data_IF_547027805637
#
_entry.id   IF_547027805637
#
_cell.length_a   1.000
_cell.length_b   1.000
_cell.length_c   1.000
_cell.angle_alpha   90.00
_cell.angle_beta   90.00
_cell.angle_gamma   90.00
#
_symmetry.space_group_name_H-M   'P 1'
#
loop_
_entity.id
_entity.type
_entity.pdbx_description
1 polymer ?
#
# COMPACT_ATOMS: atom_id res chain seq x y z
N UNK A 1 -53.35 58.36 -15.72
CA UNK A 1 -53.66 57.07 -16.54
C UNK A 1 -52.21 57.12 -17.35
N UNK A 2 -51.74 57.92 -18.17
CA UNK A 2 -50.15 58.08 -18.60
C UNK A 2 -49.14 57.95 -17.92
N UNK A 3 -49.01 58.48 -16.81
CA UNK A 3 -47.83 58.49 -16.09
C UNK A 3 -47.45 57.14 -15.40
N UNK A 4 -48.51 56.11 -14.80
CA UNK A 4 -48.88 55.07 -14.81
C UNK A 4 -48.50 53.77 -15.41
N UNK A 5 -48.88 54.10 -16.44
CA UNK A 5 -48.50 53.12 -17.85
C UNK A 5 -47.07 53.30 -18.20
N UNK A 6 -46.47 54.53 -18.31
CA UNK A 6 -45.26 54.75 -18.44
C UNK A 6 -44.24 54.25 -17.78
N UNK A 7 -44.50 54.36 -16.52
CA UNK A 7 -43.90 53.30 -15.25
C UNK A 7 -43.81 52.12 -15.02
N UNK A 8 -44.98 51.21 -15.82
CA UNK A 8 -45.38 49.77 -15.47
C UNK A 8 -44.15 49.60 -16.85
N UNK A 9 -44.87 50.13 -18.05
CA UNK A 9 -43.41 49.79 -19.19
C UNK A 9 -42.41 49.97 -18.70
N UNK A 10 -41.33 50.70 -17.51
CA UNK A 10 -40.35 51.23 -17.82
C UNK A 10 -39.76 50.03 -16.99
N UNK A 11 -40.61 49.49 -15.50
CA UNK A 11 -40.31 48.76 -14.80
C UNK A 11 -40.18 47.07 -15.63
N UNK A 12 -40.91 46.66 -16.80
CA UNK A 12 -41.30 45.31 -17.42
C UNK A 12 -40.35 45.99 -18.25
N UNK A 13 -39.58 46.69 -18.99
CA UNK A 13 -38.37 46.55 -19.58
C UNK A 13 -37.05 46.53 -18.95
N UNK A 14 -37.30 46.79 -17.89
CA UNK A 14 -36.36 46.91 -16.75
C UNK A 14 -35.76 45.23 -16.28
N UNK A 15 -37.05 44.45 -15.63
CA UNK A 15 -37.16 43.37 -15.11
C UNK A 15 -36.86 42.44 -16.61
N UNK A 16 -37.21 42.49 -17.76
CA UNK A 16 -36.58 41.91 -19.06
C UNK A 16 -34.93 41.88 -19.11
N UNK A 17 -34.26 43.50 -19.11
CA UNK A 17 -33.36 43.44 -18.94
C UNK A 17 -32.48 42.61 -18.10
N UNK A 18 -32.83 42.65 -16.95
CA UNK A 18 -31.96 41.82 -16.13
C UNK A 18 -32.10 40.86 -16.16
N UNK A 19 -33.61 40.00 -16.33
CA UNK A 19 -33.63 38.40 -16.70
C UNK A 19 -32.68 38.31 -18.03
N UNK A 20 -32.17 38.96 -18.81
CA UNK A 20 -31.71 38.77 -20.35
C UNK A 20 -29.79 38.38 -19.83
N UNK A 21 -29.75 39.48 -18.99
CA UNK A 21 -28.46 39.71 -18.20
C UNK A 21 -28.02 38.72 -17.39
N UNK A 22 -29.43 38.23 -16.35
CA UNK A 22 -28.53 37.10 -15.11
C UNK A 22 -28.74 35.62 -15.85
N UNK A 23 -29.11 35.71 -17.46
CA UNK A 23 -29.42 34.37 -17.86
C UNK A 23 -28.41 34.08 -18.94
N UNK A 24 -27.93 35.12 -19.60
CA UNK A 24 -26.36 35.28 -20.46
C UNK A 24 -25.02 34.57 -18.94
N UNK A 25 -24.81 35.13 -18.12
CA UNK A 25 -24.35 34.97 -17.15
C UNK A 25 -24.46 33.73 -16.28
N UNK A 26 -25.78 33.00 -16.51
CA UNK A 26 -25.60 31.79 -16.02
C UNK A 26 -25.27 30.87 -17.13
N UNK A 27 -25.67 30.74 -18.44
CA UNK A 27 -25.13 30.24 -19.30
C UNK A 27 -23.93 29.85 -19.85
N UNK A 28 -23.17 31.38 -19.39
CA UNK A 28 -21.49 31.77 -19.48
C UNK A 28 -21.03 30.64 -18.37
N UNK A 29 -21.61 30.71 -17.36
CA UNK A 29 -21.20 30.01 -16.49
C UNK A 29 -21.26 28.29 -16.52
N UNK A 30 -22.36 27.87 -17.08
CA UNK A 30 -22.54 26.62 -17.27
C UNK A 30 -21.65 26.49 -17.78
N UNK A 31 -21.04 26.95 -19.31
CA UNK A 31 -20.29 26.77 -20.49
C UNK A 31 -19.02 26.65 -20.17
N UNK A 32 -18.69 27.44 -19.07
CA UNK A 32 -17.43 27.31 -18.39
C UNK A 32 -17.35 25.83 -17.12
N UNK A 33 -18.25 25.42 -16.97
CA UNK A 33 -18.31 24.63 -15.90
C UNK A 33 -18.36 22.99 -16.25
N UNK A 34 -18.83 23.36 -17.60
CA UNK A 34 -18.97 21.70 -18.62
C UNK A 34 -17.85 22.03 -19.40
N UNK A 35 -17.07 22.51 -19.41
CA UNK A 35 -15.44 22.94 -20.47
C UNK A 35 -14.33 22.07 -19.04
N UNK A 36 -14.43 22.55 -18.19
CA UNK A 36 -13.66 22.14 -16.71
C UNK A 36 -13.96 20.74 -16.65
N UNK A 37 -15.35 20.23 -16.41
CA UNK A 37 -15.78 18.62 -16.30
C UNK A 37 -15.22 17.63 -17.88
N UNK A 38 -15.80 18.32 -18.98
CA UNK A 38 -14.89 17.27 -19.98
C UNK A 38 -12.74 17.77 -19.84
N UNK A 39 -12.33 18.57 -19.60
CA UNK A 39 -10.65 18.27 -19.47
C UNK A 39 -10.44 17.55 -18.18
N UNK A 40 -11.36 17.57 -16.91
CA UNK A 40 -11.24 16.44 -16.11
C UNK A 40 -11.65 14.82 -16.75
N UNK A 41 -12.39 14.69 -17.57
CA UNK A 41 -13.04 13.12 -18.21
C UNK A 41 -11.65 13.19 -19.23
N UNK A 42 -10.94 14.26 -20.07
CA UNK A 42 -10.35 13.93 -20.56
C UNK A 42 -8.93 13.61 -20.19
N UNK A 43 -8.58 13.93 -18.58
CA UNK A 43 -7.30 13.85 -18.35
C UNK A 43 -7.95 11.81 -17.59
N UNK A 44 -8.88 12.12 -17.13
CA UNK A 44 -9.06 10.44 -16.40
C UNK A 44 -9.01 9.34 -17.51
N UNK A 45 -9.59 9.52 -18.50
CA UNK A 45 -9.08 8.82 -19.99
C UNK A 45 -7.79 8.29 -20.12
N UNK A 46 -7.20 9.89 -20.18
CA UNK A 46 -5.60 9.74 -20.40
C UNK A 46 -5.06 8.43 -19.17
N UNK A 47 -5.65 9.02 -18.45
CA UNK A 47 -4.85 8.07 -16.90
C UNK A 47 -5.53 6.77 -17.03
N UNK A 48 -6.37 6.21 -17.32
CA UNK A 48 -6.75 4.73 -17.23
C UNK A 48 -6.55 4.01 -18.58
N UNK A 49 -6.44 4.57 -19.65
CA UNK A 49 -5.36 4.63 -20.83
C UNK A 49 -3.91 3.94 -20.30
N UNK A 50 -2.83 4.93 -19.64
CA UNK A 50 -1.95 4.52 -19.02
C UNK A 50 -1.64 3.67 -17.92
N UNK A 51 -2.80 3.94 -17.12
CA UNK A 51 -2.90 2.27 -16.08
C UNK A 51 -3.26 0.71 -16.83
N UNK A 52 -3.91 0.86 -17.96
CA UNK A 52 -4.20 -0.51 -18.38
C UNK A 52 -2.95 -0.84 -19.42
N UNK A 53 -2.17 -0.16 -19.75
CA UNK A 53 -0.74 -0.04 -20.35
C UNK A 53 0.34 -0.63 -19.55
N UNK A 54 0.54 -0.12 -18.09
CA UNK A 54 1.15 -0.75 -17.18
C UNK A 54 0.55 -1.83 -16.43
N UNK A 55 -0.54 -1.81 -16.62
CA UNK A 55 -0.92 -3.58 -16.08
C UNK A 55 -0.54 -4.73 -17.31
N UNK A 56 -0.78 -3.96 -18.58
CA UNK A 56 -0.23 -5.54 -19.53
C UNK A 56 0.83 -5.45 -19.23
N UNK A 57 1.69 -4.52 -18.79
CA UNK A 57 3.35 -4.07 -19.37
C UNK A 57 4.00 -5.18 -18.24
N UNK A 58 3.04 -5.03 -17.01
CA UNK A 58 3.34 -5.83 -15.60
C UNK A 58 2.40 -7.19 -15.64
N UNK A 59 1.73 -7.51 -16.73
CA UNK A 59 1.01 -8.91 -16.98
C UNK A 59 2.19 -9.67 -17.42
N UNK A 60 2.53 -8.98 -19.01
CA UNK A 60 3.74 -9.72 -19.53
C UNK A 60 5.18 -9.93 -18.88
N UNK A 61 5.71 -9.27 -18.00
CA UNK A 61 6.40 -9.50 -16.87
C UNK A 61 6.39 -10.94 -16.11
N UNK A 62 5.09 -10.63 -15.41
CA UNK A 62 4.72 -11.48 -14.82
C UNK A 62 4.88 -12.96 -15.49
N UNK A 63 4.06 -13.23 -16.79
CA UNK A 63 4.25 -14.29 -17.87
C UNK A 63 5.64 -14.39 -17.45
N UNK A 64 6.19 -14.05 -17.84
CA UNK A 64 8.42 -14.42 -18.40
C UNK A 64 8.53 -14.33 -17.28
N UNK A 65 8.14 -14.56 -15.94
CA UNK A 65 8.87 -14.65 -14.98
C UNK A 65 8.03 -16.18 -14.46
N UNK A 66 6.85 -16.16 -14.85
CA UNK A 66 6.45 -17.68 -14.40
C UNK A 66 7.15 -18.47 -15.21
N UNK A 67 7.31 -18.03 -16.46
CA UNK A 67 8.06 -18.96 -17.59
C UNK A 67 9.71 -19.17 -17.00
N UNK A 68 10.02 -18.35 -16.53
CA UNK A 68 11.49 -18.61 -16.16
C UNK A 68 11.83 -19.33 -14.76
N UNK A 69 10.22 -19.07 -14.01
CA UNK A 69 10.47 -20.04 -12.51
C UNK A 69 10.10 -21.64 -13.17
N UNK A 70 9.49 -22.05 -14.13
CA UNK A 70 8.84 -23.31 -14.89
C UNK A 70 10.07 -23.92 -15.11
N UNK A 71 10.66 -23.30 -16.06
CA UNK A 71 12.19 -23.64 -16.87
C UNK A 71 13.50 -23.93 -15.45
N UNK A 72 13.09 -23.51 -14.48
CA UNK A 72 13.99 -23.44 -13.29
C UNK A 72 13.71 -24.60 -12.62
N UNK A 73 12.57 -24.92 -12.51
CA UNK A 73 11.85 -26.00 -11.77
C UNK A 73 12.37 -27.49 -12.50
N UNK A 74 12.32 -27.16 -13.66
CA UNK A 74 12.74 -28.35 -15.00
C UNK A 74 13.76 -28.79 -14.41
N UNK A 75 14.70 -27.81 -14.79
CA UNK A 75 16.14 -28.21 -14.50
C UNK A 75 16.43 -28.46 -12.94
N UNK A 76 16.06 -28.26 -12.13
CA UNK A 76 16.17 -28.58 -10.44
C UNK A 76 15.50 -30.13 -10.44
N UNK A 77 14.96 -30.88 -10.90
CA UNK A 77 14.15 -31.85 -11.19
C UNK A 77 13.20 -31.69 -10.18
N UNK A 78 12.62 -30.69 -10.05
CA UNK A 78 11.48 -30.98 -9.44
C UNK A 78 10.27 -31.08 -9.67
N UNK A 79 9.80 -30.97 -10.93
CA UNK A 79 8.82 -31.51 -11.52
C UNK A 79 8.02 -32.95 -10.76
N UNK A 80 6.89 -32.49 -9.99
CA UNK A 80 6.56 -33.55 -9.20
C UNK A 80 5.45 -34.66 -10.64
N UNK A 81 6.00 -36.09 -10.45
CA UNK A 81 4.81 -36.45 -11.40
C UNK A 81 3.67 -36.97 -10.99
N UNK A 82 2.77 -36.21 -9.67
CA UNK A 82 1.84 -36.94 -9.42
C UNK A 82 0.68 -35.41 -9.69
N UNK A 83 -0.45 -35.83 -10.95
CA UNK A 83 -1.07 -34.80 -10.85
C UNK A 83 -2.20 -35.31 -10.21
N UNK A 84 -2.07 -35.46 -9.01
CA UNK A 84 -3.16 -35.63 -7.94
C UNK A 84 -2.93 -33.95 -6.95
N UNK A 85 -2.03 -33.36 -7.42
CA UNK A 85 -1.69 -32.31 -6.36
C UNK A 85 -2.54 -30.86 -6.66
N UNK A 86 -3.23 -30.60 -7.81
CA UNK A 86 -3.77 -30.10 -8.69
C UNK A 86 -4.92 -29.27 -8.17
N UNK A 87 -5.43 -30.48 -6.91
CA UNK A 87 -7.02 -30.35 -7.10
C UNK A 87 -6.97 -30.33 -5.12
N UNK A 88 -5.45 -29.53 -4.93
CA UNK A 88 -5.54 -29.31 -3.34
C UNK A 88 -6.09 -27.86 -3.48
N UNK A 89 -6.34 -27.78 -1.97
CA UNK A 89 -6.68 -25.79 -2.08
C UNK A 89 -5.16 -25.67 -1.50
N UNK A 90 -4.81 -24.07 -1.75
CA UNK A 90 -3.84 -23.68 -1.33
C UNK A 90 -3.27 -24.12 0.09
N UNK A 91 -3.93 -24.42 1.19
CA UNK A 91 -4.15 -24.61 2.03
C UNK A 91 -3.37 -25.90 2.24
N UNK A 92 -4.32 -26.89 1.40
CA UNK A 92 -3.49 -28.50 1.59
C UNK A 92 -2.22 -28.32 0.90
N UNK A 93 -1.69 -27.68 0.07
CA UNK A 93 -0.50 -27.27 -0.48
C UNK A 93 0.21 -27.29 0.81
N UNK A 94 -0.07 -26.29 1.41
CA UNK A 94 1.11 -25.33 2.34
C UNK A 94 1.06 -26.63 3.94
N UNK A 95 0.15 -27.76 4.25
CA UNK A 95 0.22 -28.54 5.11
C UNK A 95 1.53 -29.27 4.84
N UNK A 96 0.86 -30.35 3.09
CA UNK A 96 2.13 -31.01 2.74
C UNK A 96 3.88 -30.07 3.08
N UNK A 97 3.91 -28.70 2.69
CA UNK A 97 5.03 -28.76 3.08
C UNK A 97 5.81 -29.04 4.20
N UNK A 98 5.42 -29.66 5.21
CA UNK A 98 5.75 -29.87 6.45
C UNK A 98 7.26 -29.00 6.99
N UNK A 99 7.22 -27.79 7.16
CA UNK A 99 7.98 -26.41 7.40
C UNK A 99 8.66 -26.82 8.66
N UNK A 100 9.72 -27.28 8.71
CA UNK A 100 11.11 -27.47 9.16
C UNK A 100 10.90 -26.51 10.53
N UNK A 101 11.26 -26.34 11.87
CA UNK A 101 11.28 -25.59 12.42
C UNK A 101 12.55 -24.49 12.63
N UNK A 102 13.50 -24.78 11.48
CA UNK A 102 14.66 -24.32 11.10
C UNK A 102 13.74 -23.09 9.75
N UNK A 103 13.52 -24.06 8.82
CA UNK A 103 12.76 -23.29 7.62
C UNK A 103 11.57 -21.91 8.51
N UNK A 104 11.24 -22.35 9.20
CA UNK A 104 9.46 -21.99 10.02
C UNK A 104 10.67 -20.03 10.40
N UNK A 105 11.39 -20.33 11.01
CA UNK A 105 12.23 -19.28 11.80
C UNK A 105 13.16 -18.46 10.80
N UNK A 106 13.64 -19.20 9.46
CA UNK A 106 14.28 -18.63 8.11
C UNK A 106 12.51 -17.43 7.55
N UNK A 107 11.96 -18.20 7.41
CA UNK A 107 10.45 -17.29 7.15
C UNK A 107 10.74 -16.47 7.53
N UNK A 108 10.14 -16.14 8.98
CA UNK A 108 9.87 -14.95 9.90
C UNK A 108 10.93 -14.27 10.20
N UNK A 109 12.58 -14.41 9.20
CA UNK A 109 13.35 -13.44 9.34
C UNK A 109 13.32 -12.63 8.10
N UNK A 110 12.59 -12.90 7.14
CA UNK A 110 12.62 -12.58 5.89
C UNK A 110 11.01 -11.73 5.25
N UNK A 111 10.38 -12.28 5.86
CA UNK A 111 9.26 -11.54 5.71
C UNK A 111 8.63 -10.78 7.30
N UNK A 112 7.96 -9.63 6.62
CA UNK A 112 7.42 -8.43 7.58
C UNK A 112 6.53 -8.84 8.99
N UNK A 113 7.06 -8.99 10.16
CA UNK A 113 6.50 -9.56 11.19
C UNK A 113 6.85 -9.51 12.67
N UNK A 114 5.65 -9.15 13.73
CA UNK A 114 6.08 -8.50 14.51
C UNK A 114 5.67 -6.88 14.83
N UNK A 115 6.16 -6.31 15.85
CA UNK A 115 5.50 -5.15 16.12
C UNK A 115 6.67 -4.16 16.02
N UNK A 116 6.71 -3.16 15.01
CA UNK A 116 7.85 -2.24 14.57
C UNK A 116 8.03 -1.41 16.05
N UNK A 117 7.22 -0.99 16.48
CA UNK A 117 7.27 -0.55 18.29
C UNK A 117 7.13 -1.46 19.10
N UNK A 118 7.67 -0.85 20.53
CA UNK A 118 6.22 -1.58 21.58
C UNK A 118 5.05 -1.31 21.51
N UNK A 119 4.16 -2.61 21.87
CA UNK A 119 2.83 -2.53 21.29
C UNK A 119 2.46 -1.96 22.44
N UNK A 120 1.23 -0.39 22.00
CA UNK A 120 0.60 0.06 22.83
C UNK A 120 -1.04 0.48 22.06
N UNK A 121 -0.78 -0.16 21.06
CA UNK A 121 -2.33 -0.87 20.50
C UNK A 121 -2.63 0.70 18.93
N UNK A 122 -3.48 0.17 18.48
CA UNK A 122 -4.03 1.02 17.13
C UNK A 122 -5.07 1.79 17.13
N UNK A 123 -4.35 2.73 16.63
CA UNK A 123 -5.08 3.97 16.39
C UNK A 123 -5.82 4.61 15.34
N UNK A 124 -5.48 3.98 14.34
CA UNK A 124 -5.86 4.28 12.86
C UNK A 124 -5.52 2.23 12.44
N UNK A 125 -6.74 1.61 11.44
CA UNK A 125 -7.07 0.47 11.01
C UNK A 125 -6.72 1.05 9.05
N UNK A 126 -6.52 -0.41 8.37
CA UNK A 126 -5.92 -0.46 7.47
C UNK A 126 -7.04 -0.74 6.70
N UNK A 127 -7.18 0.47 5.12
CA UNK A 127 -9.24 0.34 4.32
C UNK A 127 -9.57 1.61 4.53
N UNK A 128 -10.56 1.57 4.06
CA UNK A 128 -11.42 2.92 3.77
C UNK A 128 -11.75 3.07 4.92
N UNK A 129 -11.53 4.90 5.23
CA UNK A 129 -11.85 5.36 6.39
C UNK A 129 -12.05 7.17 6.14
N UNK A 130 -12.68 7.68 6.70
CA UNK A 130 -13.00 9.20 6.66
C UNK A 130 -11.72 9.78 7.15
N UNK A 131 -10.80 10.78 6.23
CA UNK A 131 -9.80 10.74 7.00
C UNK A 131 -9.80 12.31 7.53
N UNK A 132 -9.22 11.89 8.80
CA UNK A 132 -9.16 13.11 9.98
C UNK A 132 -9.54 14.39 9.97
N UNK A 133 -8.17 15.04 8.71
CA UNK A 133 -7.57 16.14 8.69
C UNK A 133 -8.76 16.66 6.92
N UNK A 134 -8.40 15.72 6.33
CA UNK A 134 -8.92 16.44 4.82
C UNK A 134 -10.26 15.86 4.90
N UNK A 135 -11.35 15.36 5.49
CA UNK A 135 -12.81 15.34 6.15
C UNK A 135 -13.53 14.54 4.71
N UNK A 136 -12.74 13.81 3.94
CA UNK A 136 -13.48 13.14 2.54
C UNK A 136 -12.70 11.66 3.02
N UNK A 137 -13.50 10.56 2.41
CA UNK A 137 -13.56 9.16 2.37
C UNK A 137 -12.18 9.01 1.50
N UNK A 138 -10.90 7.70 2.09
CA UNK A 138 -9.76 7.48 2.00
C UNK A 138 -9.49 6.22 1.92
N UNK A 139 -8.40 5.76 1.37
CA UNK A 139 -8.17 4.56 1.46
C UNK A 139 -6.78 4.21 2.44
N UNK A 140 -6.80 4.11 3.39
CA UNK A 140 -5.77 4.40 4.43
C UNK A 140 -4.60 2.72 4.38
N UNK A 141 -3.53 2.89 3.62
CA UNK A 141 -2.43 1.58 3.28
C UNK A 141 -1.99 1.44 4.16
N UNK A 142 -2.20 1.68 5.60
CA UNK A 142 -1.56 0.98 6.63
C UNK A 142 -2.18 1.40 7.94
N UNK A 143 -1.35 1.00 9.32
CA UNK A 143 -2.47 1.09 10.41
C UNK A 143 -1.34 2.50 11.07
N UNK A 144 -2.24 3.26 12.00
CA UNK A 144 -1.27 3.99 12.82
C UNK A 144 -0.90 3.08 14.37
N UNK A 145 -0.29 3.17 14.62
CA UNK A 145 0.39 2.62 16.33
C UNK A 145 0.17 3.61 16.68
N UNK A 146 -0.25 3.81 18.08
CA UNK A 146 0.11 4.88 19.24
C UNK A 146 1.37 4.71 19.86
N UNK A 147 2.06 5.69 19.71
CA UNK A 147 3.41 6.42 19.88
C UNK A 147 3.35 7.76 20.92
N UNK A 148 4.12 7.72 21.69
CA UNK A 148 4.86 8.84 21.99
C UNK A 148 5.66 9.64 20.95
N UNK A 149 6.15 10.76 21.36
CA UNK A 149 7.27 11.22 20.50
C UNK A 149 8.49 10.66 20.94
N UNK A 150 9.69 9.92 20.21
CA UNK A 150 10.76 9.56 20.60
C UNK A 150 10.56 8.19 21.20
N UNK A 151 9.56 7.45 20.59
CA UNK A 151 9.46 5.98 20.75
C UNK A 151 10.03 5.20 19.52
N UNK A 152 11.15 3.88 19.84
CA UNK A 152 12.10 3.86 18.93
C UNK A 152 11.04 2.95 18.46
N UNK A 153 11.67 2.42 16.97
CA UNK A 153 10.66 2.39 15.66
C UNK A 153 12.27 1.18 14.98
N UNK A 154 11.53 0.29 14.92
CA UNK A 154 12.66 -1.37 14.64
C UNK A 154 11.93 -1.69 13.09
N UNK A 155 12.92 -2.51 12.40
CA UNK A 155 12.63 -2.65 11.36
C UNK A 155 12.23 -4.75 11.52
N UNK A 156 11.31 -4.88 11.08
CA UNK A 156 10.22 -6.19 11.57
C UNK A 156 10.22 -7.45 10.59
N UNK A 157 11.64 -7.13 9.70
CA UNK A 157 12.03 -8.24 8.42
C UNK A 157 13.33 -7.87 8.36
N UNK A 158 14.33 -8.97 7.91
CA UNK A 158 15.73 -8.35 7.11
C UNK A 158 15.29 -8.14 5.85
N UNK A 159 16.84 -6.59 5.38
CA UNK A 159 15.89 -5.90 4.28
C UNK A 159 17.40 -4.82 4.24
N UNK A 160 17.36 -4.03 2.79
CA UNK A 160 17.82 -3.20 2.34
C UNK A 160 16.85 -2.03 2.50
N UNK A 161 17.84 -1.09 3.19
CA UNK A 161 16.80 0.50 3.29
C UNK A 161 16.44 1.20 1.83
N UNK A 162 15.23 1.29 1.51
CA UNK A 162 15.13 1.93 0.27
C UNK A 162 15.36 3.02 -0.34
N UNK A 163 14.61 4.01 0.98
CA UNK A 163 14.68 5.48 1.28
C UNK A 163 14.69 5.67 2.42
N UNK A 164 15.32 6.79 3.31
CA UNK A 164 15.14 7.04 4.29
C UNK A 164 15.50 8.80 4.20
N UNK A 165 14.48 9.63 4.98
CA UNK A 165 13.88 11.08 4.55
C UNK A 165 13.46 11.71 4.48
N UNK A 166 12.38 12.92 4.04
CA UNK A 166 11.44 14.00 4.09
C UNK A 166 10.58 13.48 3.13
N UNK A 167 9.79 13.01 2.95
CA UNK A 167 8.78 12.81 2.01
C UNK A 167 7.57 13.84 2.21
N UNK A 168 7.61 14.53 0.88
CA UNK A 168 6.30 15.86 0.95
C UNK A 168 4.98 15.14 0.46
N UNK A 169 4.76 13.53 0.08
CA UNK A 169 3.22 13.17 -0.26
C UNK A 169 2.47 12.91 0.66
N UNK A 170 3.01 13.10 2.60
CA UNK A 170 2.42 12.86 3.36
C UNK A 170 2.61 12.33 5.10
N UNK A 171 4.00 11.65 4.13
CA UNK A 171 4.66 10.63 4.98
C UNK A 171 5.09 11.35 6.23
N UNK A 172 6.08 12.82 5.78
CA UNK A 172 6.87 13.44 6.55
C UNK A 172 8.39 12.90 6.41
N UNK A 173 8.72 13.00 7.68
CA UNK A 173 10.32 11.49 7.65
C UNK A 173 9.19 10.15 7.56
N UNK A 174 10.00 9.46 6.71
CA UNK A 174 9.91 8.39 6.57
C UNK A 174 11.31 7.65 5.99
N UNK A 175 11.40 5.95 6.67
CA UNK A 175 12.09 4.78 5.93
C UNK A 175 11.37 3.94 5.45
N UNK A 176 11.75 3.62 4.46
CA UNK A 176 11.03 2.39 3.10
C UNK A 176 12.13 1.23 3.42
N UNK A 177 11.67 -0.14 3.79
CA UNK A 177 12.72 -1.10 3.65
C UNK A 177 11.79 -2.21 2.45
N UNK A 178 13.03 -2.89 1.83
CA UNK A 178 12.50 -3.89 0.47
C UNK A 178 12.95 -5.18 1.42
N UNK A 179 12.33 -5.76 1.70
CA UNK A 179 12.67 -7.08 1.81
C UNK A 179 12.67 -8.13 1.20
N UNK A 180 13.22 -9.61 1.51
CA UNK A 180 13.34 -10.80 0.07
C UNK A 180 11.23 -10.96 -0.41
N UNK A 181 11.58 -11.67 -1.08
CA UNK A 181 10.45 -12.20 -1.49
C UNK A 181 9.42 -10.98 -2.21
N UNK A 182 9.83 -9.61 -2.43
CA UNK A 182 8.79 -8.77 -2.91
C UNK A 182 8.15 -7.99 -1.86
N UNK A 183 8.25 -8.44 -0.64
CA UNK A 183 7.70 -7.75 0.51
C UNK A 183 8.50 -5.96 0.44
N UNK A 184 7.88 -4.85 1.39
CA UNK A 184 8.30 -3.95 1.61
C UNK A 184 7.33 -3.39 3.08
N UNK A 185 8.00 -2.18 3.49
CA UNK A 185 7.49 -2.03 4.54
C UNK A 185 7.71 -0.50 4.41
N UNK A 186 6.51 0.45 5.33
CA UNK A 186 6.66 1.79 5.29
C UNK A 186 6.64 2.08 6.68
N UNK A 187 7.91 3.11 7.36
CA UNK A 187 7.58 3.71 8.75
C UNK A 187 7.73 5.16 7.93
N UNK A 188 6.26 5.51 8.65
CA UNK A 188 6.23 6.94 8.61
C UNK A 188 6.23 7.81 9.91
N UNK A 189 5.68 9.33 9.74
CA UNK A 189 5.34 10.15 10.32
C UNK A 189 7.06 10.23 11.70
N UNK A 190 7.74 9.73 11.15
CA UNK A 190 9.23 9.90 12.27
C UNK A 190 9.63 11.01 12.65
N UNK A 191 10.68 10.97 13.48
CA UNK A 191 10.91 12.42 13.98
C UNK A 191 12.41 12.65 12.76
N UNK A 192 13.03 13.88 12.76
CA UNK A 192 13.71 14.37 11.82
C UNK A 192 15.21 13.73 12.58
N UNK A 193 15.23 12.17 12.55
CA UNK A 193 16.48 12.04 13.39
C UNK A 193 16.59 10.38 12.05
N UNK A 194 18.03 10.69 11.39
CA UNK A 194 18.50 10.07 10.57
C UNK A 194 19.63 8.71 11.29
N UNK A 195 18.56 6.92 11.63
CA UNK A 195 19.26 6.19 12.28
C UNK A 195 19.90 5.10 11.41
N UNK A 196 19.11 5.10 9.91
CA UNK A 196 19.74 4.63 8.59
C UNK A 196 19.85 5.19 7.42
N UNK A 197 20.31 4.86 6.30
CA UNK A 197 20.25 5.91 5.62
C UNK A 197 20.64 4.94 4.10
N UNK A 198 19.63 5.02 3.13
CA UNK A 198 19.36 4.65 1.73
C UNK A 198 20.76 3.29 1.78
N UNK A 199 20.40 2.28 1.54
CA UNK A 199 21.49 1.31 0.63
C UNK A 199 21.91 0.67 1.69
N UNK A 200 21.16 0.77 3.27
CA UNK A 200 21.47 0.31 4.37
C UNK A 200 21.18 -1.26 4.69
N UNK A 201 22.09 -2.56 4.66
CA UNK A 201 21.30 -3.22 4.83
C UNK A 201 20.67 -3.39 6.72
N UNK A 202 19.83 -4.18 6.95
CA UNK A 202 18.94 -3.73 8.45
C UNK A 202 18.47 -5.52 9.00
N UNK A 203 18.98 -5.56 9.65
CA UNK A 203 17.98 -6.85 10.45
C UNK A 203 16.99 -6.79 10.98
N UNK A 204 15.84 -7.76 11.01
CA UNK A 204 14.78 -7.77 12.15
C UNK A 204 15.25 -7.41 13.54
N UNK A 205 14.82 -6.28 13.87
CA UNK A 205 14.68 -6.04 15.19
C UNK A 205 15.73 -4.97 15.00
N UNK A 206 16.82 -4.15 14.04
CA UNK A 206 17.64 -3.11 14.14
C UNK A 206 16.65 -1.96 14.15
N UNK A 207 17.19 -1.00 15.30
CA UNK A 207 16.73 0.42 15.24
C UNK A 207 17.24 1.21 14.20
N UNK A 208 15.82 1.54 13.56
CA UNK A 208 15.70 2.27 12.43
C UNK A 208 15.34 3.74 12.21
N UNK A 209 14.68 4.48 13.61
CA UNK A 209 14.03 5.59 13.85
C UNK A 209 13.56 5.81 15.11
N UNK A 210 12.76 6.70 14.99
CA UNK A 210 12.32 7.13 15.94
C UNK A 210 10.91 7.68 15.69
N UNK A 211 9.49 7.25 16.33
CA UNK A 211 7.94 8.14 16.21
C UNK A 211 7.92 9.67 16.30
N UNK A 212 7.29 10.21 15.58
CA UNK A 212 7.54 11.34 15.53
C UNK A 212 5.95 12.31 15.51
N UNK A 213 5.43 13.42 14.77
CA UNK A 213 4.53 13.91 14.09
C UNK A 213 4.81 14.80 13.06
N UNK A 214 5.52 14.15 11.99
CA UNK A 214 5.73 15.34 10.53
C UNK A 214 5.12 14.43 9.62
N UNK A 215 5.01 15.19 8.52
CA UNK A 215 4.07 14.95 7.31
C UNK A 215 2.60 15.36 7.60
N UNK A 216 1.55 14.52 7.23
CA UNK A 216 -0.05 14.72 7.66
C UNK A 216 -0.04 13.88 8.73
N UNK A 217 -0.40 14.35 9.71
CA UNK A 217 -0.46 13.69 10.89
C UNK A 217 -1.20 15.05 12.09
N UNK A 218 -1.92 14.00 12.64
CA UNK A 218 -3.10 14.69 13.76
C UNK A 218 -2.12 15.23 15.22
N UNK A 219 -1.63 13.87 15.25
CA UNK A 219 -0.47 13.86 16.69
C UNK A 219 0.58 12.63 17.12
N UNK A 220 1.24 12.83 17.40
CA UNK A 220 2.35 11.48 18.05
C UNK A 220 2.01 9.99 17.63
N UNK A 221 2.68 9.58 16.47
CA UNK A 221 2.12 8.21 16.18
C UNK A 221 2.68 7.73 15.37
N UNK A 222 2.94 5.94 15.13
CA UNK A 222 4.03 5.61 13.85
C UNK A 222 2.57 4.79 12.70
N UNK A 223 3.03 5.66 11.60
CA UNK A 223 2.09 5.23 10.19
C UNK A 223 3.22 4.05 10.06
N UNK A 224 2.44 2.35 9.70
CA UNK A 224 3.36 1.53 9.39
C UNK A 224 2.38 0.95 8.04
N UNK A 225 3.31 0.34 7.15
CA UNK A 225 2.71 -0.15 6.04
C UNK A 225 3.20 -1.49 5.81
N UNK A 226 2.30 -2.72 5.20
CA UNK A 226 3.46 -4.07 4.60
C UNK A 226 2.96 -3.84 3.03
N UNK A 227 3.87 -4.02 2.42
CA UNK A 227 3.57 -3.91 0.90
C UNK A 227 4.10 -5.35 0.29
N UNK A 228 3.24 -5.69 -0.57
CA UNK A 228 3.65 -6.89 -1.26
C UNK A 228 3.61 -6.37 -3.02
N UNK A 229 4.82 -6.61 -3.38
CA UNK A 229 5.16 -6.62 -5.07
C UNK A 229 4.04 -5.31 -5.55
N UNK A 230 4.39 -3.85 -4.64
CA UNK A 230 3.79 -2.63 -4.70
C UNK A 230 2.33 -2.56 -3.99
N UNK A 231 1.50 -3.60 -4.18
CA UNK A 231 0.20 -3.43 -3.42
C UNK A 231 0.27 -3.25 -1.60
N UNK A 232 -0.88 -2.87 -1.43
CA UNK A 232 -1.06 -2.71 -0.08
C UNK A 232 -1.24 -3.94 0.79
N UNK A 233 -0.60 -4.23 2.03
CA UNK A 233 -1.33 -5.63 2.59
C UNK A 233 -2.50 -4.88 4.23
N UNK A 234 -2.97 -5.96 4.91
CA UNK A 234 -3.30 -5.31 5.98
C UNK A 234 -2.10 -5.70 6.94
N UNK A 235 -1.64 -4.66 7.46
CA UNK A 235 -0.59 -4.89 8.37
C UNK A 235 -0.65 -5.31 9.78
N UNK A 236 -1.78 -5.51 10.28
CA UNK A 236 -2.79 -6.08 11.10
C UNK A 236 -2.45 -7.71 11.18
N UNK A 237 -2.24 -8.68 10.30
CA UNK A 237 -1.90 -9.80 9.88
C UNK A 237 -0.68 -9.67 10.82
N UNK A 238 0.34 -9.22 9.88
CA UNK A 238 2.07 -9.31 10.42
C UNK A 238 1.91 -9.70 11.58
N UNK A 239 1.17 -8.14 12.55
CA UNK A 239 2.03 -7.96 13.83
C UNK A 239 1.96 -8.64 14.84
N UNK A 240 0.62 -9.99 14.82
CA UNK A 240 0.90 -10.79 15.90
C UNK A 240 1.49 -12.09 15.40
N UNK A 241 2.27 -12.14 13.36
CA UNK A 241 2.77 -13.49 13.62
C UNK A 241 3.56 -14.07 14.06
N UNK A 242 3.89 -15.35 13.83
CA UNK A 242 4.60 -16.04 14.77
C UNK A 242 4.55 -17.45 14.54
N UNK A 243 5.53 -18.48 14.95
CA UNK A 243 5.51 -19.75 14.52
C UNK A 243 4.05 -20.30 14.71
N UNK A 244 3.48 -20.39 15.72
CA UNK A 244 2.19 -20.80 15.80
C UNK A 244 1.10 -20.73 15.54
N UNK A 245 1.11 -19.37 15.01
CA UNK A 245 -0.30 -19.22 13.98
C UNK A 245 0.25 -18.94 12.45
N UNK A 246 1.51 -19.46 11.77
CA UNK A 246 1.60 -19.04 10.40
C UNK A 246 0.96 -19.94 9.54
N UNK A 247 -0.03 -20.96 9.54
CA UNK A 247 -0.63 -21.41 9.02
C UNK A 247 -2.29 -20.79 8.68
N UNK A 248 -2.82 -20.21 9.85
CA UNK A 248 -3.90 -19.76 9.60
C UNK A 248 -3.45 -18.01 9.09
N UNK A 249 -2.30 -17.88 9.54
CA UNK A 249 -1.88 -16.30 9.04
C UNK A 249 -1.54 -16.48 6.77
N UNK A 250 -1.38 -17.74 6.73
CA UNK A 250 -1.09 -17.62 5.27
C UNK A 250 -2.71 -17.77 4.65
N UNK A 251 -3.96 -18.01 5.08
CA UNK A 251 -5.09 -17.89 4.68
C UNK A 251 -5.69 -16.76 4.81
N UNK A 252 -5.33 -16.10 5.83
CA UNK A 252 -6.02 -14.51 6.05
C UNK A 252 -5.21 -13.89 5.18
N UNK A 253 -4.05 -13.44 4.41
CA UNK A 253 -3.76 -12.73 3.65
C UNK A 253 -2.99 -13.41 2.22
N UNK A 254 -4.42 -14.18 1.46
CA UNK A 254 -4.19 -14.64 -0.06
C UNK A 254 -3.45 -13.72 -1.10
N UNK A 255 -3.54 -12.19 -0.99
CA UNK A 255 -2.87 -12.14 -2.34
C UNK A 255 -1.37 -12.36 -2.41
N UNK A 256 -0.87 -12.58 -1.54
CA UNK A 256 0.47 -13.59 -1.31
C UNK A 256 0.94 -15.04 -1.90
N UNK A 257 1.36 -15.12 -3.08
CA UNK A 257 2.00 -16.59 -3.53
C UNK A 257 2.36 -17.28 -2.52
N UNK A 258 1.88 -17.68 -1.20
CA UNK A 258 2.94 -18.60 -0.28
C UNK A 258 3.65 -19.31 -0.54
N UNK A 259 3.07 -20.22 -1.28
CA UNK A 259 3.39 -21.62 -1.55
C UNK A 259 4.81 -21.36 -2.26
N UNK A 260 4.56 -20.74 -3.52
CA UNK A 260 5.68 -20.77 -4.71
C UNK A 260 6.90 -19.62 -3.45
N UNK A 261 6.69 -18.79 -2.47
CA UNK A 261 7.54 -18.04 -1.59
C UNK A 261 8.32 -19.16 -0.71
N UNK A 262 7.24 -19.93 -0.17
CA UNK A 262 8.05 -21.27 0.82
C UNK A 262 9.24 -22.26 0.10
N UNK A 263 8.70 -22.33 -1.05
CA UNK A 263 9.51 -23.50 -1.80
C UNK A 263 10.68 -22.67 -2.26
N UNK A 264 10.77 -21.25 -2.00
CA UNK A 264 12.27 -20.79 -2.38
C UNK A 264 13.25 -20.56 -1.28
N UNK A 265 12.48 -20.42 0.33
CA UNK A 265 13.47 -21.01 1.04
C UNK A 265 14.50 -22.21 1.47
N UNK A 266 15.76 -21.91 1.22
CA UNK A 266 17.16 -23.05 0.83
C UNK A 266 16.76 -23.83 2.64
N UNK A 267 16.46 -25.33 2.13
CA UNK A 267 16.31 -26.09 3.49
C UNK A 267 17.64 -26.08 3.37
N UNK A 268 18.81 -26.37 4.89
CA UNK A 268 20.09 -26.23 5.42
C UNK A 268 20.45 -27.71 4.90
N UNK A 269 19.28 -28.52 4.51
CA UNK A 269 19.51 -30.02 4.49
C UNK A 269 20.42 -30.52 3.34
N UNK A 270 20.58 -29.04 2.12
CA UNK A 270 20.75 -29.29 0.81
C UNK A 270 22.59 -28.52 0.65
N UNK A 271 22.85 -28.26 1.86
CA UNK A 271 24.19 -27.27 1.27
C UNK A 271 24.97 -28.57 2.34
N UNK A 272 25.67 -29.15 1.36
CA UNK A 272 27.02 -30.26 1.42
C UNK A 272 27.53 -29.42 1.85
N UNK A 273 28.55 -29.80 3.33
CA UNK A 273 29.60 -28.54 3.63
C UNK A 273 31.28 -28.81 2.64
N UNK A 274 31.13 -27.48 2.39
CA UNK A 274 32.40 -27.17 1.37
C UNK A 274 33.88 -27.80 2.18
#
# INVERSE_FOLDING_TARGET
LSAIIKKVAFYTVLCLLIFIVSSTLYISYLASKVSELDGKRQRLSIMNAEIEKNMSVQAERYAGIEEQIATFEKQLGLHSKDDEDNNLTPMARIEHLNLTNAQQKEVLLQIPNGWPIVNTGISGKYGWRDHPILKRQEFHPGIDLMATLDTPVYATANGVVEFSGYNSNGYGYVVMIMHNFGFKTVYAHLKNKVVVRSGTFVKKGDLIGYSGNTGLSTGPHLHYEVRFVNNTLNPSYFLNLNRQNMDNFFNQERRVPWESLIKLIPTRANQKPQ
#
